data_IF_644303800173
#
_entry.id   IF_644303800173
#
_cell.length_a   1.000
_cell.length_b   1.000
_cell.length_c   1.000
_cell.angle_alpha   90.00
_cell.angle_beta   90.00
_cell.angle_gamma   90.00
#
_symmetry.space_group_name_H-M   'P 1'
#
loop_
_entity.id
_entity.type
_entity.pdbx_description
1 polymer ?
#
# COMPACT_ATOMS: atom_id res chain seq x y z
N UNK A 1 13.79 -15.80 12.34
CA UNK A 1 12.47 -15.21 12.33
C UNK A 1 12.55 -14.01 11.91
N UNK A 2 12.32 -12.80 11.17
CA UNK A 2 11.91 -11.14 11.17
C UNK A 2 10.81 -11.22 11.87
N UNK A 3 10.50 -10.83 12.81
CA UNK A 3 9.02 -10.64 13.53
C UNK A 3 8.67 -9.44 12.88
N UNK A 4 7.87 -9.52 12.05
CA UNK A 4 7.01 -8.72 10.94
C UNK A 4 6.00 -8.21 12.49
N UNK A 5 5.87 -7.13 12.75
CA UNK A 5 5.19 -6.62 13.44
C UNK A 5 3.45 -6.76 12.96
N UNK A 6 2.74 -7.93 13.13
CA UNK A 6 1.34 -8.24 12.65
C UNK A 6 0.50 -7.01 12.99
N UNK A 7 0.16 -6.79 11.98
CA UNK A 7 -1.00 -5.31 11.75
C UNK A 7 -0.32 -4.05 11.92
N UNK A 8 0.85 -3.66 11.91
CA UNK A 8 1.53 -2.34 12.01
C UNK A 8 1.75 -2.00 10.67
N UNK A 9 1.61 -0.92 9.86
CA UNK A 9 1.91 -0.16 8.97
C UNK A 9 3.54 -0.28 8.50
N UNK A 10 3.85 -0.73 7.10
CA UNK A 10 5.38 -0.70 7.16
C UNK A 10 5.52 0.63 6.62
N UNK A 11 4.66 1.73 6.34
CA UNK A 11 5.02 3.29 5.63
C UNK A 11 4.72 4.13 6.66
N UNK A 12 3.73 3.94 7.76
CA UNK A 12 3.71 5.19 8.57
C UNK A 12 3.71 4.34 10.01
N UNK A 13 4.41 3.31 10.05
CA UNK A 13 4.17 2.57 11.60
C UNK A 13 3.08 2.46 12.75
N UNK A 14 1.95 3.21 12.14
CA UNK A 14 0.68 3.04 12.84
C UNK A 14 0.27 1.29 12.72
N UNK A 15 -1.25 1.12 13.52
CA UNK A 15 -1.79 0.31 13.84
C UNK A 15 -2.94 0.02 12.55
N UNK A 16 -3.01 -1.06 11.47
CA UNK A 16 -3.84 -1.13 10.59
C UNK A 16 -5.04 -1.75 11.22
N UNK A 17 -5.86 -1.05 10.48
CA UNK A 17 -7.22 -1.45 11.55
C UNK A 17 -7.93 -2.85 11.13
N UNK A 18 -8.09 -3.44 12.42
CA UNK A 18 -8.83 -4.70 12.68
C UNK A 18 -9.67 -5.35 11.45
N UNK A 19 -10.52 -4.54 10.84
CA UNK A 19 -11.53 -4.92 10.13
C UNK A 19 -10.77 -4.74 8.56
N UNK A 20 -9.72 -4.44 8.30
CA UNK A 20 -8.44 -4.56 7.22
C UNK A 20 -7.97 -5.88 7.48
N UNK A 21 -7.47 -5.77 8.72
CA UNK A 21 -7.29 -7.54 9.20
C UNK A 21 -7.60 -8.71 9.10
N UNK A 22 -8.82 -8.64 9.60
CA UNK A 22 -10.21 -9.33 9.36
C UNK A 22 -10.26 -9.64 7.61
N UNK A 23 -10.60 -8.50 7.05
CA UNK A 23 -10.74 -8.84 5.07
C UNK A 23 -9.35 -9.41 4.76
N UNK A 24 -8.08 -9.05 5.26
CA UNK A 24 -6.83 -9.10 4.71
C UNK A 24 -5.72 -9.27 5.43
N UNK A 25 -5.21 -10.51 6.21
CA UNK A 25 -4.70 -11.00 7.62
C UNK A 25 -3.16 -10.23 6.71
N UNK A 26 -2.79 -10.45 6.19
CA UNK A 26 -1.49 -10.22 5.13
C UNK A 26 -1.37 -8.59 4.93
N UNK A 27 -2.44 -7.62 5.13
CA UNK A 27 -2.11 -6.45 4.56
C UNK A 27 -0.50 -6.14 5.07
N UNK A 28 -0.13 -5.21 4.38
CA UNK A 28 1.22 -4.62 4.84
C UNK A 28 1.26 -3.05 5.15
N UNK A 29 0.19 -2.63 4.81
CA UNK A 29 -0.04 -1.15 4.63
C UNK A 29 -1.63 -0.35 5.02
N UNK A 30 -1.53 0.18 6.20
CA UNK A 30 -3.13 1.12 6.06
C UNK A 30 -3.58 1.68 5.25
N UNK A 31 -5.04 1.68 5.35
CA UNK A 31 -5.44 1.79 4.36
C UNK A 31 -5.85 3.74 3.62
N UNK A 32 -4.94 4.45 4.67
CA UNK A 32 -4.49 5.74 4.08
C UNK A 32 -2.83 5.76 3.09
N UNK A 33 -1.83 4.76 3.64
CA UNK A 33 -0.81 4.94 2.83
C UNK A 33 -1.15 3.85 1.39
N UNK A 34 -2.36 2.71 1.71
CA UNK A 34 -2.46 2.14 0.67
C UNK A 34 -2.95 2.79 -0.57
N UNK A 35 -3.92 3.65 -0.25
CA UNK A 35 -4.92 4.73 -0.54
C UNK A 35 -3.75 5.57 -1.71
N UNK A 36 -2.78 5.52 -1.15
CA UNK A 36 -2.12 7.06 -1.90
C UNK A 36 -1.20 6.13 -2.84
N UNK A 37 -0.22 4.94 -2.93
CA UNK A 37 0.36 3.80 -3.46
C UNK A 37 -0.51 3.95 -4.84
N UNK A 38 -1.56 3.33 -4.68
CA UNK A 38 -2.89 3.29 -5.90
C UNK A 38 -2.77 4.19 -6.73
N UNK A 39 -3.35 5.49 -6.16
CA UNK A 39 -3.06 6.84 -6.75
C UNK A 39 -1.61 7.11 -7.05
N UNK A 40 -0.77 6.75 -5.87
CA UNK A 40 0.74 7.16 -7.59
C UNK A 40 1.21 6.17 -8.52
N UNK A 41 0.45 5.02 -8.52
CA UNK A 41 0.65 3.48 -9.23
C UNK A 41 -0.46 4.20 -10.59
N UNK A 42 -1.57 4.95 -10.31
CA UNK A 42 -2.59 5.29 -11.14
C UNK A 42 -1.99 6.56 -12.36
N UNK A 43 -1.12 7.01 -11.78
CA UNK A 43 -0.54 8.02 -12.62
C UNK A 43 0.67 7.90 -13.09
N UNK A 44 1.75 7.11 -12.73
CA UNK A 44 2.46 6.79 -13.06
C UNK A 44 2.00 5.81 -14.30
N UNK A 45 1.36 4.97 -14.25
CA UNK A 45 0.46 4.28 -15.84
C UNK A 45 0.16 4.93 -16.56
N UNK A 46 -0.21 6.37 -16.60
CA UNK A 46 -0.70 7.38 -17.01
C UNK A 46 0.40 8.40 -18.02
N UNK A 47 1.33 8.37 -16.97
CA UNK A 47 3.02 9.14 -17.91
C UNK A 47 3.69 8.13 -18.47
N UNK A 48 3.65 6.98 -17.90
CA UNK A 48 4.57 5.92 -19.01
C UNK A 48 4.02 5.37 -20.13
N UNK A 49 2.45 5.64 -20.26
CA UNK A 49 1.86 5.39 -21.73
C UNK A 49 2.96 6.37 -22.90
N UNK A 50 3.21 7.54 -22.42
CA UNK A 50 3.44 8.89 -23.24
C UNK A 50 5.11 8.58 -23.67
N UNK A 51 5.72 8.10 -22.64
CA UNK A 51 7.16 7.72 -22.86
C UNK A 51 7.93 7.26 -24.06
N UNK A 52 7.21 6.08 -24.05
CA UNK A 52 7.26 4.95 -24.98
C UNK A 52 6.99 5.31 -26.39
N UNK A 53 6.49 6.44 -26.55
CA UNK A 53 6.03 6.50 -28.11
C UNK A 53 6.86 7.27 -28.55
N UNK A 54 8.49 7.89 -28.52
CA UNK A 54 9.13 8.68 -29.39
C UNK A 54 9.97 7.58 -29.81
#
# INVERSE_FOLDING_TARGET
VKLGVYGICVECEEPISERRLEALPWALHCIRCQTALDRQEQMHARDTRWDEAA
#
